data_IF_800226118063
#
_entry.id   IF_800226118063
#
_cell.length_a   1.000
_cell.length_b   1.000
_cell.length_c   1.000
_cell.angle_alpha   90.00
_cell.angle_beta   90.00
_cell.angle_gamma   90.00
#
_symmetry.space_group_name_H-M   'P 1'
#
loop_
_entity.id
_entity.type
_entity.pdbx_description
1 polymer ?
#
# COMPACT_ATOMS: atom_id res chain seq x y z
N UNK A 1 10.78 -60.59 9.60
CA UNK A 1 10.52 -59.59 9.61
C UNK A 1 11.00 -58.24 10.33
N UNK A 2 12.29 -57.80 9.44
CA UNK A 2 12.63 -57.02 10.00
C UNK A 2 12.96 -55.58 8.99
N UNK A 3 13.90 -55.78 8.07
CA UNK A 3 14.67 -54.52 7.46
C UNK A 3 13.49 -53.88 6.74
N UNK A 4 12.15 -54.41 5.56
CA UNK A 4 11.41 -53.82 5.29
C UNK A 4 10.29 -52.82 6.36
N UNK A 5 9.77 -53.68 7.13
CA UNK A 5 9.13 -52.78 8.16
C UNK A 5 9.40 -51.71 8.98
N UNK A 6 10.83 -51.97 8.98
CA UNK A 6 11.65 -50.88 9.73
C UNK A 6 11.55 -49.42 9.10
N UNK A 7 11.88 -49.67 7.70
CA UNK A 7 12.29 -48.68 6.80
C UNK A 7 10.32 -47.78 6.54
N UNK A 8 9.53 -48.53 6.38
CA UNK A 8 8.13 -47.96 5.86
C UNK A 8 7.97 -47.10 7.53
N UNK A 9 8.41 -47.53 8.40
CA UNK A 9 8.17 -46.85 10.04
C UNK A 9 8.99 -45.46 10.22
N UNK A 10 10.54 -45.60 9.59
CA UNK A 10 11.07 -44.73 9.43
C UNK A 10 10.86 -43.56 8.40
N UNK A 11 9.72 -44.06 7.28
CA UNK A 11 9.73 -42.98 6.42
C UNK A 11 8.55 -42.45 6.68
N UNK A 12 7.32 -43.68 7.50
CA UNK A 12 6.37 -42.38 8.03
C UNK A 12 6.62 -41.74 9.24
N UNK A 13 7.63 -41.99 10.15
CA UNK A 13 7.60 -40.91 11.14
C UNK A 13 8.44 -39.74 10.41
N UNK A 14 9.33 -39.92 9.29
CA UNK A 14 9.96 -38.79 8.45
C UNK A 14 8.66 -37.69 7.86
N UNK A 15 7.73 -38.52 7.10
CA UNK A 15 6.64 -37.54 6.78
C UNK A 15 5.76 -37.27 7.73
N UNK A 16 5.82 -37.58 8.82
CA UNK A 16 4.73 -36.46 9.83
C UNK A 16 5.37 -35.81 10.20
N UNK A 17 6.88 -35.63 10.41
CA UNK A 17 7.67 -34.54 11.22
C UNK A 17 7.53 -33.82 9.63
N UNK A 18 7.65 -33.83 8.60
CA UNK A 18 7.84 -32.80 7.27
C UNK A 18 6.28 -32.42 7.69
N UNK A 19 4.86 -32.95 7.97
CA UNK A 19 3.76 -32.58 7.46
C UNK A 19 4.07 -31.39 9.15
N UNK A 20 4.52 -31.85 10.15
CA UNK A 20 4.20 -30.82 11.24
C UNK A 20 5.07 -29.45 11.27
N UNK A 21 6.05 -29.61 9.88
CA UNK A 21 6.98 -28.16 9.81
C UNK A 21 5.83 -27.42 8.81
N UNK A 22 5.30 -28.11 8.19
CA UNK A 22 4.06 -27.49 7.06
C UNK A 22 3.27 -27.02 8.02
N UNK A 23 2.48 -27.45 8.79
CA UNK A 23 1.50 -26.75 9.02
C UNK A 23 1.55 -25.79 10.23
N UNK A 24 3.06 -26.06 10.94
CA UNK A 24 3.45 -24.80 11.86
C UNK A 24 3.90 -23.48 10.96
N UNK A 25 4.74 -23.90 9.86
CA UNK A 25 5.39 -22.48 8.71
C UNK A 25 4.20 -21.85 8.15
N UNK A 26 2.39 -22.94 8.04
CA UNK A 26 1.52 -22.32 7.08
C UNK A 26 1.05 -21.48 8.38
N UNK A 27 0.80 -21.70 9.32
CA UNK A 27 0.27 -21.14 10.73
C UNK A 27 0.76 -19.28 10.83
N UNK A 28 2.05 -20.03 11.04
CA UNK A 28 3.38 -18.32 11.09
C UNK A 28 3.06 -18.10 9.35
N UNK A 29 2.67 -18.40 8.19
CA UNK A 29 2.43 -17.05 7.61
C UNK A 29 0.96 -16.47 7.53
N UNK A 30 0.30 -17.45 7.62
CA UNK A 30 -1.11 -16.84 8.06
C UNK A 30 -1.66 -15.23 9.07
N UNK A 31 -0.91 -15.45 10.26
CA UNK A 31 -0.58 -14.70 11.31
C UNK A 31 0.49 -13.03 10.73
N UNK A 32 1.27 -13.41 9.97
CA UNK A 32 2.01 -12.59 9.24
C UNK A 32 1.16 -11.74 7.94
N UNK A 33 0.40 -12.51 7.56
CA UNK A 33 -0.82 -11.99 6.26
C UNK A 33 -2.02 -11.14 7.08
N UNK A 34 -2.32 -11.36 7.94
CA UNK A 34 -3.13 -11.00 9.14
C UNK A 34 -2.82 -9.65 9.43
N UNK A 35 -1.76 -9.85 10.21
CA UNK A 35 -1.22 -8.24 10.53
C UNK A 35 -1.09 -7.48 9.65
N UNK A 36 -0.17 -7.85 8.49
CA UNK A 36 -0.09 -6.77 7.10
C UNK A 36 -2.08 -6.65 6.97
N UNK A 37 -2.37 -7.34 6.38
CA UNK A 37 -3.68 -6.90 6.38
C UNK A 37 -4.68 -5.62 6.87
N UNK A 38 -4.42 -5.84 8.76
CA UNK A 38 -4.76 -4.88 9.62
C UNK A 38 -4.24 -3.68 9.44
N UNK A 39 -2.89 -3.43 9.39
CA UNK A 39 -2.29 -2.24 9.29
C UNK A 39 -2.61 -1.82 7.81
N UNK A 40 -2.93 -2.21 6.87
CA UNK A 40 -2.78 -1.58 5.61
C UNK A 40 -4.19 -1.11 5.70
N UNK A 41 -5.31 -2.18 6.23
CA UNK A 41 -6.56 -1.50 6.33
C UNK A 41 -6.88 -0.34 7.09
N UNK A 42 -5.74 -0.37 8.49
CA UNK A 42 -5.76 0.91 9.49
C UNK A 42 -5.21 2.33 9.11
N UNK A 43 -3.95 1.57 8.01
CA UNK A 43 -3.88 3.15 6.71
C UNK A 43 -4.61 3.73 5.83
N UNK A 44 -5.19 2.33 5.65
CA UNK A 44 -6.91 3.05 4.28
C UNK A 44 -7.63 3.88 5.27
N UNK A 45 -8.36 3.87 6.49
CA UNK A 45 -8.86 4.14 7.23
C UNK A 45 -8.05 6.03 7.78
N UNK A 46 -7.19 5.58 8.31
CA UNK A 46 -6.41 6.92 8.45
C UNK A 46 -6.24 7.59 7.35
N UNK A 47 -6.23 7.44 6.41
CA UNK A 47 -6.10 8.05 4.92
C UNK A 47 -7.47 8.78 4.50
N UNK A 48 -8.60 7.76 4.70
CA UNK A 48 -9.82 8.64 4.66
C UNK A 48 -10.40 9.32 5.37
N UNK A 49 -10.05 9.17 6.79
CA UNK A 49 -10.18 10.32 7.63
C UNK A 49 -9.49 11.63 7.31
N UNK A 50 -8.25 11.13 6.97
CA UNK A 50 -7.51 12.52 6.18
C UNK A 50 -7.61 13.86 5.32
N UNK A 51 -8.15 12.60 4.24
CA UNK A 51 -8.78 13.21 3.00
C UNK A 51 -10.34 13.60 3.26
N UNK A 52 -11.30 13.22 4.26
CA UNK A 52 -12.22 14.21 4.97
C UNK A 52 -12.58 15.64 5.69
N UNK A 53 -11.12 15.12 6.37
CA UNK A 53 -10.58 16.21 7.10
C UNK A 53 -10.05 17.63 6.45
N UNK A 54 -9.20 17.38 5.35
CA UNK A 54 -8.15 18.19 4.38
C UNK A 54 -9.18 19.00 3.11
N UNK A 55 -10.59 18.12 2.77
CA UNK A 55 -10.85 18.55 1.23
C UNK A 55 -11.67 20.09 2.16
N UNK A 56 -12.42 20.02 3.30
CA UNK A 56 -13.11 21.43 3.92
C UNK A 56 -11.99 22.21 4.33
N UNK A 57 -10.41 21.58 5.03
CA UNK A 57 -9.89 22.46 5.33
C UNK A 57 -9.09 23.58 4.21
N UNK A 58 -8.64 23.19 2.98
CA UNK A 58 -8.34 23.33 1.47
C UNK A 58 -9.23 24.85 1.36
N UNK A 59 -10.57 24.32 1.49
CA UNK A 59 -11.14 25.70 0.93
C UNK A 59 -11.26 26.82 2.07
N UNK A 60 -10.51 27.02 2.98
CA UNK A 60 -10.05 27.80 3.54
C UNK A 60 -8.56 28.56 3.83
N UNK A 61 -7.88 27.82 2.79
CA UNK A 61 -6.57 27.95 2.42
C UNK A 61 -6.14 29.34 1.87
N UNK A 62 -5.48 30.02 1.79
CA UNK A 62 -5.05 31.33 0.53
C UNK A 62 -3.79 30.50 -0.25
N UNK A 63 -3.98 31.08 -1.43
CA UNK A 63 -3.33 30.14 -2.03
C UNK A 63 -1.94 30.58 -2.09
N UNK A 64 -1.41 31.23 -1.34
CA UNK A 64 0.29 30.97 -0.73
C UNK A 64 0.37 30.03 0.60
N UNK A 65 -0.52 29.93 0.92
CA UNK A 65 -0.69 28.87 1.85
C UNK A 65 -0.41 27.41 1.33
N UNK A 66 -1.72 27.40 0.32
CA UNK A 66 -1.54 26.13 -0.62
C UNK A 66 -0.05 25.77 -1.37
N UNK A 67 -0.01 26.80 -2.20
CA UNK A 67 1.60 26.64 -2.68
C UNK A 67 2.62 26.62 -2.01
N UNK A 68 3.00 27.22 -0.98
CA UNK A 68 4.06 27.24 0.17
C UNK A 68 4.09 26.10 0.94
N UNK A 69 3.36 25.71 1.76
CA UNK A 69 2.95 24.51 2.76
C UNK A 69 2.49 22.91 2.30
N UNK A 70 0.57 23.03 1.68
CA UNK A 70 0.10 22.04 1.74
C UNK A 70 0.77 21.87 -0.18
N UNK A 71 0.97 21.75 -0.33
CA UNK A 71 1.26 20.78 -1.84
C UNK A 71 2.38 20.38 -1.59
N UNK A 72 3.79 20.52 -1.27
CA UNK A 72 4.65 19.91 -0.86
C UNK A 72 4.39 19.15 -0.02
N UNK A 73 3.64 19.06 0.79
CA UNK A 73 3.39 18.19 2.10
C UNK A 73 2.46 16.89 1.90
N UNK A 74 1.29 17.52 0.62
CA UNK A 74 1.02 16.24 0.19
C UNK A 74 1.80 15.79 -1.12
N UNK A 75 2.57 15.97 -2.21
CA UNK A 75 3.64 15.42 -2.56
C UNK A 75 4.55 14.73 -1.69
N UNK A 76 4.78 15.30 -0.23
CA UNK A 76 5.54 14.28 0.26
C UNK A 76 4.43 12.92 0.76
N UNK A 77 3.55 13.03 1.26
CA UNK A 77 2.74 12.24 1.16
C UNK A 77 2.65 11.27 -0.06
N UNK A 78 2.19 11.66 -0.85
CA UNK A 78 1.98 10.87 -2.01
C UNK A 78 3.33 9.96 -1.95
N UNK A 79 4.48 10.65 -2.17
CA UNK A 79 5.57 10.02 -2.72
C UNK A 79 6.02 8.61 -1.85
N UNK A 80 5.75 8.62 -0.30
CA UNK A 80 5.93 7.86 0.43
C UNK A 80 4.70 6.28 0.22
N UNK A 81 3.83 7.24 0.30
CA UNK A 81 2.39 6.20 -0.30
C UNK A 81 2.27 5.56 -1.84
N UNK A 82 2.89 6.20 -2.78
CA UNK A 82 3.39 5.42 -3.60
C UNK A 82 4.08 4.07 -3.81
N UNK A 83 5.30 4.66 -2.84
CA UNK A 83 6.55 3.83 -2.50
C UNK A 83 6.27 2.41 -1.40
N UNK A 84 5.37 3.00 -1.42
CA UNK A 84 4.31 1.58 -0.54
C UNK A 84 3.69 1.16 -1.25
N UNK A 85 2.70 1.38 -1.89
CA UNK A 85 1.81 0.79 -3.09
C UNK A 85 3.27 0.15 -4.22
N UNK A 86 4.07 -0.02 -4.76
CA UNK A 86 4.95 -0.03 -5.58
C UNK A 86 5.78 -1.74 -4.65
N UNK A 87 5.95 -1.47 -3.01
CA UNK A 87 6.46 -2.29 -2.20
C UNK A 87 5.48 -3.51 -1.93
N UNK A 88 4.18 -3.02 -1.86
CA UNK A 88 2.99 -4.06 -1.75
C UNK A 88 2.92 -5.00 -3.10
N UNK A 89 3.11 -4.21 -4.36
CA UNK A 89 2.97 -4.47 -5.91
C UNK A 89 3.67 -5.63 -6.21
N UNK A 90 5.63 -5.41 -5.35
CA UNK A 90 6.07 -6.19 -6.10
C UNK A 90 6.66 -7.41 -5.22
N UNK A 91 5.92 -7.35 -3.86
CA UNK A 91 5.34 -8.32 -3.20
C UNK A 91 4.45 -9.55 -3.38
N UNK A 92 4.62 -11.43 -3.23
CA UNK A 92 3.97 -11.40 -3.42
C UNK A 92 3.01 -11.79 -2.66
N UNK A 93 2.46 -10.85 -1.75
CA UNK A 93 1.34 -11.02 -0.65
C UNK A 93 0.15 -10.13 -1.18
N UNK A 94 0.77 -9.35 -2.43
CA UNK A 94 -0.67 -8.68 -3.20
C UNK A 94 -1.64 -9.54 -3.80
N UNK A 95 -1.10 -10.42 -3.87
CA UNK A 95 -2.29 -11.90 -4.31
C UNK A 95 -3.53 -11.87 -2.97
N UNK A 96 -2.17 -12.30 -2.12
CA UNK A 96 -3.49 -12.83 -0.70
C UNK A 96 -3.87 -11.35 0.15
N UNK A 97 -3.64 -10.53 -0.45
CA UNK A 97 -4.12 -9.68 0.31
C UNK A 97 -4.84 -8.07 -0.83
N UNK A 98 -5.18 -8.74 -1.96
CA UNK A 98 -5.53 -7.92 -2.71
C UNK A 98 -6.41 -6.97 -2.91
N UNK A 99 -7.40 -7.48 -2.11
CA UNK A 99 -8.69 -6.37 -1.73
C UNK A 99 -8.09 -5.06 -1.00
N UNK A 100 -7.62 -5.04 0.26
CA UNK A 100 -6.75 -4.22 0.88
C UNK A 100 -5.97 -3.62 0.39
N UNK A 101 -5.10 -4.18 -0.57
CA UNK A 101 -3.66 -3.84 -1.41
C UNK A 101 -4.89 -2.62 -2.34
N UNK A 102 -5.92 -2.99 -3.13
CA UNK A 102 -7.08 -2.32 -3.86
C UNK A 102 -7.23 -1.23 -3.31
N UNK A 103 -7.96 -1.18 -2.01
CA UNK A 103 -8.28 -0.22 -1.05
C UNK A 103 -7.20 1.01 -0.51
N UNK A 104 -6.17 0.82 -0.22
CA UNK A 104 -5.31 2.03 -0.47
C UNK A 104 -4.18 1.85 -1.67
N UNK A 105 -4.54 1.29 -2.30
CA UNK A 105 -4.22 2.02 -4.09
C UNK A 105 -5.15 3.19 -4.55
N UNK A 106 -6.29 3.14 -4.37
CA UNK A 106 -7.48 4.01 -4.35
C UNK A 106 -7.69 5.24 -4.23
N UNK A 107 -6.62 5.14 -2.61
CA UNK A 107 -6.75 6.34 -1.89
C UNK A 107 -6.01 7.08 -2.08
N UNK A 108 -4.55 6.20 -2.30
CA UNK A 108 -3.33 7.10 -3.00
C UNK A 108 -3.79 7.67 -4.03
N UNK A 109 -4.78 7.21 -5.24
CA UNK A 109 -5.01 7.95 -6.14
C UNK A 109 -6.30 8.98 -6.54
N UNK A 110 -6.61 9.00 -5.11
CA UNK A 110 -7.79 10.13 -4.56
C UNK A 110 -6.67 11.64 -3.87
N UNK A 111 -5.73 10.69 -3.30
CA UNK A 111 -4.87 12.47 -2.99
C UNK A 111 -4.24 12.60 -4.15
N UNK A 112 -3.68 11.69 -5.38
CA UNK A 112 -3.29 12.61 -6.65
C UNK A 112 -4.33 13.51 -6.97
N UNK A 113 -5.31 12.95 -7.13
CA UNK A 113 -6.41 13.94 -7.97
C UNK A 113 -6.81 15.09 -6.88
N UNK A 114 -7.03 15.06 -5.61
CA UNK A 114 -6.73 16.26 -4.59
C UNK A 114 -5.33 17.46 -4.86
N UNK A 115 -3.93 17.04 -5.09
CA UNK A 115 -3.30 17.05 -5.51
C UNK A 115 -3.41 18.24 -6.43
N UNK A 116 -4.08 17.80 -7.70
CA UNK A 116 -3.90 18.08 -9.04
C UNK A 116 -5.07 19.49 -8.91
N UNK A 117 -6.03 18.53 -8.41
CA UNK A 117 -7.26 19.82 -8.15
C UNK A 117 -7.03 20.95 -7.72
N UNK A 118 -6.57 20.75 -6.57
CA UNK A 118 -6.05 22.20 -5.48
C UNK A 118 -4.67 23.01 -6.10
N UNK A 119 -3.66 22.18 -7.53
CA UNK A 119 -2.73 22.90 -8.62
C UNK A 119 -3.76 23.79 -9.43
N UNK A 120 -4.64 22.77 -10.37
CA UNK A 120 -5.52 22.87 -10.93
C UNK A 120 -7.23 24.23 -10.82
N UNK A 121 -7.47 24.13 -9.44
CA UNK A 121 -8.36 25.10 -9.05
C UNK A 121 -7.68 26.63 -8.94
N UNK A 122 -6.64 26.95 -9.00
CA UNK A 122 -6.01 27.84 -9.06
C UNK A 122 -4.85 28.07 -10.41
N UNK A 123 -4.66 26.85 -10.79
CA UNK A 123 -3.54 26.97 -12.30
C UNK A 123 -4.33 28.16 -13.65
N UNK A 124 -5.97 28.13 -13.18
CA UNK A 124 -6.65 28.88 -14.21
C UNK A 124 -5.84 30.53 -14.01
N UNK A 125 -4.97 30.79 -13.06
CA UNK A 125 -4.18 32.13 -13.36
C UNK A 125 -2.63 31.12 -13.70
N UNK A 126 -2.15 30.30 -14.29
CA UNK A 126 -0.45 30.11 -15.21
C UNK A 126 -0.63 28.83 -14.77
N UNK A 127 0.04 28.63 -16.26
CA UNK A 127 0.41 27.55 -17.07
C UNK A 127 2.51 27.33 -17.01
N UNK A 128 2.24 26.03 -15.52
CA UNK A 128 3.46 25.80 -15.18
C UNK A 128 3.76 24.15 -14.67
N UNK A 129 2.74 23.05 -14.52
CA UNK A 129 2.08 22.09 -14.18
C UNK A 129 2.78 21.27 -15.61
N UNK A 130 1.97 21.74 -16.37
CA UNK A 130 2.39 20.71 -17.77
C UNK A 130 3.59 20.16 -18.04
N UNK A 131 4.77 21.53 -17.61
CA UNK A 131 5.66 21.04 -18.11
C UNK A 131 6.82 19.99 -17.04
N UNK A 132 5.98 19.75 -15.85
CA UNK A 132 6.50 18.91 -14.78
C UNK A 132 6.46 17.24 -15.08
N UNK A 133 5.06 17.55 -15.35
CA UNK A 133 4.45 16.16 -15.99
C UNK A 133 4.51 15.78 -17.04
N UNK A 134 5.34 16.24 -18.27
CA UNK A 134 5.95 15.99 -19.26
C UNK A 134 7.02 15.33 -19.42
N UNK A 135 7.87 15.90 -18.01
CA UNK A 135 9.27 15.56 -17.97
C UNK A 135 9.15 14.13 -17.20
N UNK A 136 8.52 13.65 -16.26
CA UNK A 136 8.39 12.45 -15.48
C UNK A 136 7.29 11.51 -16.46
N UNK A 137 7.24 11.36 -17.66
CA UNK A 137 6.66 10.92 -18.27
C UNK A 137 7.60 10.13 -19.42
N UNK A 138 8.66 10.76 -19.63
CA UNK A 138 9.56 10.94 -20.19
C UNK A 138 11.03 9.70 -20.12
N UNK A 139 10.99 8.79 -18.73
CA UNK A 139 11.93 7.50 -18.51
C UNK A 139 11.34 6.37 -18.51
#
# INVERSE_FOLDING_TARGET
MVVFEEKVISFREENEAAKQVFVKGSDEHLDILLDLKKRLDDLTKSFNTFMEDIIPAANVLTEQQVKSAGIPSLLDLYASSISLVATLKRSRLAIDLKASCQAYYSQVENLRELIHDLESHRANENDVLDEILAEINDF
#
